data_IF_765387371969
#
_entry.id   IF_765387371969
#
_cell.length_a   1.000
_cell.length_b   1.000
_cell.length_c   1.000
_cell.angle_alpha   90.00
_cell.angle_beta   90.00
_cell.angle_gamma   90.00
#
_symmetry.space_group_name_H-M   'P 1'
#
loop_
_entity.id
_entity.type
_entity.pdbx_description
1 polymer ?
#
# COMPACT_ATOMS: atom_id res chain seq x y z
N UNK A 1 -4.78 -40.17 -5.15
CA UNK A 1 -6.19 -40.22 -4.45
C UNK A 1 -6.92 -38.99 -5.32
N UNK A 2 -8.00 -38.97 -5.70
CA UNK A 2 -9.21 -38.42 -6.61
C UNK A 2 -9.38 -37.11 -5.23
N UNK A 3 -8.93 -36.46 -4.83
CA UNK A 3 -9.84 -35.13 -4.13
C UNK A 3 -11.31 -34.56 -4.38
N UNK A 4 -11.89 -34.99 -3.55
CA UNK A 4 -13.43 -34.26 -3.62
C UNK A 4 -13.39 -32.89 -4.04
N UNK A 5 -14.16 -31.95 -4.23
CA UNK A 5 -14.20 -30.78 -4.60
C UNK A 5 -13.94 -30.12 -3.18
N UNK A 6 -13.08 -28.94 -3.49
CA UNK A 6 -12.54 -28.24 -1.91
C UNK A 6 -13.55 -27.36 -1.30
N UNK A 7 -13.37 -27.73 -0.29
CA UNK A 7 -14.35 -27.50 0.95
C UNK A 7 -13.90 -25.45 1.41
N UNK A 8 -14.77 -24.88 1.17
CA UNK A 8 -14.14 -23.06 1.86
C UNK A 8 -14.99 -22.78 3.10
N UNK A 9 -14.49 -22.43 4.22
CA UNK A 9 -15.27 -22.02 5.26
C UNK A 9 -15.15 -20.25 5.21
N UNK A 10 -16.36 -19.64 4.76
CA UNK A 10 -16.24 -17.84 4.21
C UNK A 10 -17.19 -18.04 5.88
N UNK A 11 -16.73 -17.04 6.26
CA UNK A 11 -16.99 -15.98 7.37
C UNK A 11 -16.97 -14.80 6.98
N UNK A 12 -18.13 -14.48 7.12
CA UNK A 12 -18.86 -12.63 6.72
C UNK A 12 -19.61 -12.32 7.89
N UNK A 13 -19.61 -10.75 7.77
CA UNK A 13 -20.64 -10.37 8.80
C UNK A 13 -21.84 -10.23 8.22
N UNK A 14 -21.94 -10.53 7.28
CA UNK A 14 -23.43 -9.95 5.98
C UNK A 14 -23.45 -11.21 5.32
N UNK A 15 -24.61 -11.94 5.69
CA UNK A 15 -24.32 -13.03 4.61
C UNK A 15 -25.05 -12.54 3.49
N UNK A 16 -25.56 -11.56 3.25
CA UNK A 16 -26.14 -10.51 1.73
C UNK A 16 -24.90 -10.51 1.22
N UNK A 17 -23.73 -9.80 1.70
CA UNK A 17 -22.45 -9.00 1.17
C UNK A 17 -21.80 -10.55 0.47
N UNK A 18 -21.64 -11.75 1.06
CA UNK A 18 -21.20 -13.07 0.77
C UNK A 18 -21.75 -13.51 -0.32
N UNK A 19 -22.77 -13.33 -0.96
CA UNK A 19 -23.47 -13.98 -2.22
C UNK A 19 -22.57 -14.09 -3.24
N UNK A 20 -22.20 -13.16 -3.38
CA UNK A 20 -21.41 -12.75 -5.21
C UNK A 20 -20.23 -13.41 -4.77
N UNK A 21 -19.52 -13.42 -3.78
CA UNK A 21 -18.23 -14.42 -3.32
C UNK A 21 -18.72 -15.77 -3.63
N UNK A 22 -19.91 -15.84 -3.02
CA UNK A 22 -20.12 -17.97 -2.94
C UNK A 22 -20.69 -18.12 -3.94
N UNK A 23 -21.19 -17.22 -5.25
CA UNK A 23 -21.43 -17.38 -6.43
C UNK A 23 -20.49 -17.88 -6.98
N UNK A 24 -19.19 -17.04 -7.13
CA UNK A 24 -18.21 -17.36 -8.23
C UNK A 24 -17.38 -18.28 -7.36
N UNK A 25 -17.38 -18.70 -6.49
CA UNK A 25 -16.53 -19.82 -6.27
C UNK A 25 -17.64 -20.83 -6.40
N UNK A 26 -18.73 -21.19 -6.44
CA UNK A 26 -19.13 -22.35 -6.69
C UNK A 26 -19.03 -22.48 -8.42
N UNK A 27 -19.24 -21.45 -9.01
CA UNK A 27 -18.72 -21.40 -10.52
C UNK A 27 -17.90 -22.07 -10.82
N UNK A 28 -16.77 -22.29 -10.02
CA UNK A 28 -15.42 -23.16 -10.15
C UNK A 28 -15.28 -24.07 -9.46
N UNK A 29 -17.01 -24.53 -9.37
CA UNK A 29 -16.73 -26.14 -8.25
C UNK A 29 -16.42 -26.48 -6.80
N UNK A 30 -16.34 -25.46 -6.37
CA UNK A 30 -15.88 -25.10 -4.83
C UNK A 30 -17.50 -25.28 -4.01
N UNK A 31 -17.25 -25.77 -3.30
CA UNK A 31 -18.21 -26.34 -2.19
C UNK A 31 -18.16 -24.84 -0.98
N UNK A 32 -18.92 -24.21 -0.72
CA UNK A 32 -18.87 -22.71 0.25
C UNK A 32 -19.68 -23.47 1.40
N UNK A 33 -19.33 -22.87 2.48
CA UNK A 33 -19.66 -23.16 3.95
C UNK A 33 -19.82 -21.84 4.06
N UNK A 34 -21.21 -20.79 4.56
CA UNK A 34 -21.01 -19.66 4.77
C UNK A 34 -21.62 -19.50 6.59
N UNK A 35 -20.92 -18.74 7.04
CA UNK A 35 -21.24 -18.76 8.79
C UNK A 35 -20.63 -17.69 9.11
N UNK A 36 -21.14 -17.20 10.48
CA UNK A 36 -21.22 -15.49 10.81
C UNK A 36 -19.79 -15.99 11.50
N UNK A 37 -18.76 -15.14 11.97
CA UNK A 37 -17.46 -15.31 12.49
C UNK A 37 -17.62 -15.91 13.76
N UNK A 38 -18.70 -16.02 14.63
CA UNK A 38 -18.82 -16.73 16.36
C UNK A 38 -18.89 -17.82 15.86
N UNK A 39 -19.17 -18.73 14.50
CA UNK A 39 -20.03 -20.20 14.30
C UNK A 39 -18.40 -20.55 13.50
N UNK A 40 -17.01 -19.93 13.77
CA UNK A 40 -15.60 -20.64 13.39
C UNK A 40 -15.12 -21.14 13.93
N UNK A 41 -15.02 -22.40 13.34
CA UNK A 41 -14.03 -23.58 14.50
C UNK A 41 -13.34 -23.41 15.35
N UNK A 42 -13.62 -23.35 16.65
CA UNK A 42 -12.55 -23.19 18.04
C UNK A 42 -11.21 -24.05 18.26
N UNK A 43 -11.11 -25.14 17.10
CA UNK A 43 -10.01 -26.03 16.84
C UNK A 43 -10.00 -26.10 15.77
N UNK A 44 -8.13 -26.65 15.56
CA UNK A 44 -7.97 -27.04 14.27
C UNK A 44 -8.61 -27.91 13.96
N UNK A 45 -9.23 -28.95 14.35
CA UNK A 45 -9.74 -30.30 13.94
C UNK A 45 -11.05 -29.89 13.00
N UNK A 46 -11.63 -28.92 14.08
CA UNK A 46 -12.99 -28.36 12.77
C UNK A 46 -12.53 -27.48 11.80
N UNK A 47 -11.31 -26.71 11.38
CA UNK A 47 -10.77 -26.29 10.82
C UNK A 47 -10.57 -27.19 9.24
N UNK A 48 -9.90 -28.43 9.87
CA UNK A 48 -9.02 -29.33 8.98
C UNK A 48 -10.13 -29.91 7.86
N UNK A 49 -11.50 -29.45 8.20
CA UNK A 49 -12.40 -30.11 7.31
C UNK A 49 -12.75 -29.50 5.92
N UNK A 50 -12.17 -28.13 6.10
CA UNK A 50 -12.21 -27.31 4.72
C UNK A 50 -10.73 -27.13 4.60
N UNK A 51 -10.49 -27.08 3.20
CA UNK A 51 -9.49 -26.70 2.03
C UNK A 51 -8.80 -25.33 2.45
N UNK A 52 -9.76 -24.41 2.95
CA UNK A 52 -9.57 -23.21 3.38
C UNK A 52 -10.35 -22.17 3.83
N UNK A 53 -9.77 -20.90 4.72
CA UNK A 53 -10.82 -20.56 5.64
C UNK A 53 -10.78 -18.88 4.49
N UNK A 54 -11.69 -17.79 4.67
CA UNK A 54 -11.93 -16.85 4.05
C UNK A 54 -12.72 -16.24 4.97
N UNK A 55 -11.91 -14.58 5.74
CA UNK A 55 -12.51 -14.04 6.39
C UNK A 55 -12.60 -12.91 5.66
N UNK A 56 -14.38 -12.40 5.32
CA UNK A 56 -14.89 -11.15 4.57
C UNK A 56 -15.47 -10.13 5.54
N UNK A 57 -14.67 -8.79 5.71
CA UNK A 57 -14.91 -8.07 6.50
C UNK A 57 -15.67 -8.10 7.20
N UNK A 58 -14.49 -9.10 8.34
CA UNK A 58 -14.89 -9.60 9.44
C UNK A 58 -14.10 -8.61 10.59
N UNK A 59 -14.01 -8.02 11.75
CA UNK A 59 -13.55 -7.53 12.77
C UNK A 59 -13.08 -8.39 14.08
N UNK A 60 -11.64 -7.94 14.03
CA UNK A 60 -10.97 -8.99 15.07
C UNK A 60 -11.75 -8.91 16.15
N UNK A 61 -12.20 -8.14 16.60
CA UNK A 61 -13.43 -8.03 17.94
C UNK A 61 -14.15 -9.17 17.92
N UNK A 62 -14.82 -9.59 16.83
CA UNK A 62 -15.53 -11.10 16.89
C UNK A 62 -14.65 -12.42 16.84
N UNK A 63 -13.88 -12.35 16.76
CA UNK A 63 -12.66 -13.68 17.11
C UNK A 63 -11.93 -13.36 18.74
N UNK A 64 -12.04 -14.36 19.33
CA UNK A 64 -11.08 -14.56 20.17
C UNK A 64 -9.42 -14.65 19.87
N UNK A 65 -8.34 -14.47 20.58
CA UNK A 65 -6.92 -14.09 20.37
C UNK A 65 -6.65 -15.93 20.20
N UNK A 66 -7.58 -16.64 21.03
CA UNK A 66 -6.86 -18.38 20.60
C UNK A 66 -7.71 -18.93 19.35
N UNK A 67 -8.73 -18.41 18.75
CA UNK A 67 -9.12 -19.15 17.83
C UNK A 67 -8.62 -18.13 16.38
N UNK A 68 -7.92 -16.99 16.49
CA UNK A 68 -7.33 -16.35 15.27
C UNK A 68 -5.52 -17.50 15.81
N UNK A 69 -5.14 -17.72 17.15
CA UNK A 69 -3.99 -18.82 17.06
C UNK A 69 -4.28 -20.05 16.09
N UNK A 70 -5.77 -20.84 16.41
CA UNK A 70 -6.07 -21.71 15.66
C UNK A 70 -6.00 -21.60 14.15
N UNK A 71 -6.43 -20.77 13.79
CA UNK A 71 -6.58 -20.41 12.45
C UNK A 71 -5.23 -20.11 11.64
N UNK A 72 -4.36 -19.46 12.70
CA UNK A 72 -2.78 -19.63 11.90
C UNK A 72 -2.22 -20.76 12.09
N UNK A 73 -1.93 -21.66 12.82
CA UNK A 73 -1.48 -23.30 13.36
C UNK A 73 -1.89 -24.19 12.12
N UNK A 74 -3.15 -23.53 12.07
CA UNK A 74 -4.01 -24.58 10.97
C UNK A 74 -3.29 -23.97 9.02
N UNK A 75 -3.04 -22.36 9.02
CA UNK A 75 -2.25 -22.20 7.80
C UNK A 75 -0.93 -23.22 8.01
N UNK A 76 -0.30 -22.53 9.21
CA UNK A 76 0.86 -22.75 9.52
C UNK A 76 1.53 -24.47 9.87
N UNK A 77 1.21 -25.01 9.82
CA UNK A 77 1.37 -26.11 10.48
C UNK A 77 0.45 -27.28 9.63
N UNK A 78 -0.73 -26.89 9.39
CA UNK A 78 -1.63 -28.14 8.22
C UNK A 78 -1.50 -27.85 7.25
N UNK A 79 -1.22 -26.85 6.68
CA UNK A 79 -1.44 -25.95 4.97
C UNK A 79 -2.87 -25.54 4.82
N UNK A 80 -3.46 -25.42 5.68
CA UNK A 80 -4.65 -24.48 5.10
C UNK A 80 -4.37 -23.44 4.38
N UNK A 81 -5.61 -23.20 3.32
CA UNK A 81 -5.63 -21.97 2.74
C UNK A 81 -5.94 -20.68 4.02
N UNK A 82 -5.70 -19.60 3.77
CA UNK A 82 -6.20 -18.76 4.55
C UNK A 82 -6.44 -17.35 3.31
N UNK A 83 -7.17 -16.42 3.11
CA UNK A 83 -7.51 -15.96 2.43
C UNK A 83 -8.77 -14.28 3.71
N UNK A 84 -8.33 -13.25 3.16
CA UNK A 84 -9.18 -11.90 3.56
C UNK A 84 -9.13 -11.30 2.42
N UNK A 85 -10.48 -10.77 2.57
CA UNK A 85 -11.36 -9.72 1.90
C UNK A 85 -11.14 -8.69 2.45
N UNK A 86 -11.11 -7.34 1.87
CA UNK A 86 -11.00 -6.07 2.08
C UNK A 86 -12.45 -5.80 2.40
N UNK A 87 -12.76 -4.94 3.23
CA UNK A 87 -13.61 -3.83 4.13
C UNK A 87 -12.91 -3.10 4.95
N UNK A 88 -14.39 -2.38 5.66
CA UNK A 88 -14.07 -1.29 6.14
C UNK A 88 -13.44 -2.31 8.17
N UNK A 89 -14.04 -3.17 7.67
CA UNK A 89 -13.54 -4.42 8.77
C UNK A 89 -12.18 -5.40 8.90
N UNK A 90 -11.63 -5.12 8.08
CA UNK A 90 -10.71 -5.67 7.32
C UNK A 90 -8.99 -5.04 7.79
N UNK A 91 -8.16 -6.27 7.38
CA UNK A 91 -6.71 -5.62 7.83
C UNK A 91 -5.89 -4.98 9.02
N UNK A 92 -5.62 -3.58 8.87
CA UNK A 92 -5.06 -2.87 10.03
C UNK A 92 -6.37 -1.88 11.03
N UNK A 93 -7.54 -1.91 9.52
CA UNK A 93 -8.64 -0.87 10.19
C UNK A 93 -9.73 -1.79 11.04
N UNK A 94 -9.19 -3.25 10.67
CA UNK A 94 -10.41 -4.01 10.99
C UNK A 94 -9.61 -4.88 12.74
N UNK A 95 -8.38 -3.87 13.25
CA UNK A 95 -7.71 -4.16 14.31
C UNK A 95 -7.21 -5.76 14.29
N UNK A 96 -6.53 -6.07 12.99
CA UNK A 96 -5.55 -7.27 12.86
C UNK A 96 -3.75 -6.75 12.73
N UNK A 97 -3.65 -5.78 13.33
CA UNK A 97 -2.11 -5.64 13.38
C UNK A 97 -1.48 -5.83 14.84
N UNK A 98 -0.24 -6.51 14.69
CA UNK A 98 -0.02 -7.40 15.55
C UNK A 98 -0.87 -8.75 16.28
N UNK A 99 -1.68 -9.03 15.61
CA UNK A 99 -2.26 -11.23 15.45
C UNK A 99 -1.87 -11.78 15.26
N UNK A 100 -2.37 -12.87 15.67
CA UNK A 100 -1.92 -14.12 14.74
C UNK A 100 -2.62 -14.43 13.37
N UNK A 101 -3.40 -13.72 13.05
CA UNK A 101 -4.01 -13.46 11.82
C UNK A 101 -2.91 -12.70 10.69
N UNK A 102 -2.57 -11.75 11.19
CA UNK A 102 -1.15 -10.75 10.64
C UNK A 102 -0.10 -11.90 10.14
N UNK A 103 0.16 -12.84 11.14
CA UNK A 103 1.53 -13.29 11.45
C UNK A 103 0.83 -14.47 9.90
N UNK A 104 -0.14 -14.95 9.39
CA UNK A 104 -0.81 -16.33 8.63
C UNK A 104 -0.97 -15.31 7.37
N UNK A 105 -1.26 -14.06 7.03
CA UNK A 105 -1.30 -13.69 5.79
C UNK A 105 -0.17 -12.86 5.34
N UNK A 106 -0.27 -13.18 3.56
CA UNK A 106 1.17 -12.53 2.94
C UNK A 106 1.34 -10.58 3.47
N UNK A 107 0.67 -9.96 4.11
CA UNK A 107 0.55 -8.87 4.09
C UNK A 107 0.57 -7.95 5.96
N UNK A 108 1.64 -7.14 5.91
CA UNK A 108 1.62 -5.93 6.84
C UNK A 108 0.10 -5.13 7.35
N UNK A 109 0.20 -5.15 8.45
CA UNK A 109 -1.00 -3.93 8.77
C UNK A 109 -0.76 -3.15 9.49
N UNK A 110 0.68 -2.68 9.52
CA UNK A 110 1.20 -1.59 10.13
C UNK A 110 1.08 0.09 9.05
N UNK A 111 0.81 1.04 9.75
CA UNK A 111 0.27 2.10 9.20
C UNK A 111 0.92 2.90 9.16
N UNK A 112 1.95 2.53 7.84
CA UNK A 112 3.33 3.43 7.63
C UNK A 112 2.89 4.73 6.97
N UNK A 113 3.13 5.61 8.17
CA UNK A 113 3.08 7.07 7.82
C UNK A 113 4.28 7.57 6.73
N UNK A 114 3.68 7.65 5.13
CA UNK A 114 4.29 7.61 3.95
C UNK A 114 4.45 9.48 4.23
N UNK A 115 6.04 9.43 4.63
CA UNK A 115 6.92 10.67 4.54
C UNK A 115 6.97 11.09 3.30
N UNK A 116 5.86 11.60 2.16
CA UNK A 116 6.02 12.29 0.70
C UNK A 116 6.65 13.18 0.91
N UNK A 117 8.25 13.22 0.55
CA UNK A 117 9.27 13.97 0.47
C UNK A 117 8.73 14.82 -0.92
N UNK A 118 8.36 15.65 -0.71
CA UNK A 118 7.93 16.44 -2.49
C UNK A 118 9.38 16.24 -3.05
N UNK A 119 9.34 16.59 -4.37
CA UNK A 119 10.32 16.73 -5.48
C UNK A 119 10.05 18.47 -5.79
N UNK A 120 10.94 19.14 -6.06
CA UNK A 120 10.69 20.98 -6.14
C UNK A 120 11.34 20.39 -7.92
N UNK A 121 10.80 21.80 -8.37
CA UNK A 121 11.08 22.36 -9.95
C UNK A 121 11.67 23.77 -9.89
N UNK A 122 13.09 23.85 -10.22
CA UNK A 122 12.93 25.24 -10.54
C UNK A 122 13.39 25.69 -11.82
N UNK A 123 13.27 26.76 -12.12
CA UNK A 123 13.66 27.68 -13.15
C UNK A 123 14.05 28.68 -13.27
N UNK A 124 15.40 28.52 -13.83
CA UNK A 124 16.34 30.16 -13.47
C UNK A 124 16.36 31.10 -14.94
N UNK A 125 15.74 31.79 -14.72
CA UNK A 125 15.34 32.77 -15.60
C UNK A 125 16.53 33.85 -15.99
N UNK A 126 17.55 34.23 -16.67
CA UNK A 126 18.38 34.82 -16.43
C UNK A 126 18.66 35.53 -17.92
N UNK A 127 18.48 36.82 -17.55
CA UNK A 127 18.77 37.76 -18.55
C UNK A 127 19.81 38.05 -18.81
N UNK A 128 19.92 38.30 -20.56
CA UNK A 128 21.11 38.35 -21.19
C UNK A 128 21.36 39.93 -21.68
N UNK A 129 20.44 40.93 -21.49
CA UNK A 129 20.84 42.24 -22.12
C UNK A 129 21.79 42.72 -21.82
N UNK A 130 21.84 44.03 -23.01
CA UNK A 130 23.06 44.49 -23.02
C UNK A 130 23.52 45.38 -21.43
N UNK A 131 22.98 45.75 -21.02
CA UNK A 131 23.35 46.09 -19.06
C UNK A 131 23.59 45.28 -18.49
N UNK A 132 23.31 43.98 -19.11
CA UNK A 132 24.10 42.35 -18.17
C UNK A 132 25.55 42.15 -18.64
N UNK A 133 25.95 42.86 -19.28
CA UNK A 133 27.55 43.23 -20.29
C UNK A 133 28.06 44.15 -19.14
N UNK A 134 27.50 45.20 -18.75
CA UNK A 134 27.97 46.20 -17.87
C UNK A 134 28.64 45.21 -16.86
N UNK A 135 30.11 45.80 -16.56
CA UNK A 135 30.93 45.65 -15.31
C UNK A 135 30.64 46.26 -14.16
N UNK A 136 30.92 45.81 -12.83
CA UNK A 136 30.96 46.33 -11.78
C UNK A 136 32.25 47.05 -11.57
N UNK A 137 32.84 47.76 -10.36
CA UNK A 137 34.24 48.44 -10.50
C UNK A 137 34.67 47.50 -10.28
N UNK A 138 35.16 46.51 -10.33
CA UNK A 138 35.79 45.14 -10.21
C UNK A 138 36.53 44.28 -11.46
N UNK A 139 35.87 44.65 -12.69
CA UNK A 139 35.63 43.91 -13.92
C UNK A 139 35.00 42.48 -14.08
N UNK A 140 34.06 42.50 -13.04
CA UNK A 140 33.19 41.60 -13.12
C UNK A 140 31.92 41.87 -13.50
N UNK A 141 31.00 41.19 -14.46
CA UNK A 141 29.84 41.42 -15.24
C UNK A 141 28.48 41.28 -13.98
N UNK A 142 27.93 42.02 -14.39
CA UNK A 142 26.22 41.44 -13.91
C UNK A 142 26.22 39.83 -14.00
N UNK A 143 26.38 39.61 -15.66
CA UNK A 143 25.94 37.97 -15.96
C UNK A 143 26.85 37.37 -14.95
N UNK A 144 28.43 37.68 -14.90
CA UNK A 144 28.62 36.65 -13.70
C UNK A 144 28.21 36.23 -12.78
N UNK A 145 27.79 37.82 -12.21
CA UNK A 145 27.05 37.54 -10.33
C UNK A 145 26.29 36.63 -10.91
N UNK A 146 25.30 36.65 -11.86
CA UNK A 146 24.04 35.92 -12.29
C UNK A 146 24.50 34.34 -12.20
N UNK A 147 25.60 33.91 -12.79
CA UNK A 147 25.99 32.67 -13.05
C UNK A 147 26.64 32.15 -11.60
N UNK A 148 26.82 32.84 -11.03
CA UNK A 148 27.45 32.89 -9.38
C UNK A 148 26.36 31.99 -8.89
N UNK A 149 25.15 33.05 -8.58
CA UNK A 149 24.18 33.15 -8.18
C UNK A 149 23.48 31.55 -8.38
N UNK A 150 23.06 31.29 -9.99
CA UNK A 150 22.51 30.28 -10.44
C UNK A 150 23.03 28.99 -9.86
N UNK A 151 24.71 29.22 -9.88
CA UNK A 151 25.29 28.01 -9.32
C UNK A 151 24.63 27.57 -7.93
N UNK A 152 24.81 28.47 -6.73
CA UNK A 152 24.77 28.22 -5.72
C UNK A 152 23.03 27.60 -5.28
N UNK A 153 21.87 28.17 -6.68
CA UNK A 153 20.67 27.24 -6.06
C UNK A 153 20.65 25.90 -6.73
N UNK A 154 21.81 25.54 -7.56
CA UNK A 154 21.66 23.82 -7.95
C UNK A 154 22.28 23.35 -7.56
N UNK A 155 23.19 24.13 -6.21
CA UNK A 155 23.85 23.36 -5.15
C UNK A 155 23.41 23.16 -3.91
N UNK A 156 22.21 23.61 -4.15
CA UNK A 156 21.03 23.70 -2.54
C UNK A 156 20.06 22.15 -3.07
N UNK A 157 19.74 22.25 -4.53
CA UNK A 157 18.84 21.09 -5.01
C UNK A 157 19.48 19.66 -4.95
N UNK A 158 19.01 18.82 -4.17
CA UNK A 158 18.92 17.22 -4.31
C UNK A 158 18.76 16.70 -5.48
N UNK A 159 18.96 15.23 -5.59
CA UNK A 159 19.19 14.63 -6.74
C UNK A 159 17.53 14.21 -7.02
N UNK A 160 16.25 14.59 -6.14
CA UNK A 160 14.79 14.57 -6.31
C UNK A 160 14.35 15.68 -7.07
N UNK A 161 15.26 17.07 -7.43
CA UNK A 161 14.78 17.94 -7.64
C UNK A 161 15.37 18.12 -8.93
N UNK A 162 14.18 18.93 -9.70
CA UNK A 162 14.45 19.51 -11.36
C UNK A 162 15.11 20.91 -11.39
N UNK A 163 15.67 20.96 -12.18
CA UNK A 163 16.48 22.25 -12.70
C UNK A 163 16.35 22.91 -14.29
N UNK A 164 16.16 23.90 -14.54
CA UNK A 164 16.17 24.27 -15.49
C UNK A 164 17.04 25.48 -15.58
N UNK A 165 17.37 26.27 -16.86
CA UNK A 165 17.95 27.30 -16.81
C UNK A 165 18.16 27.69 -18.03
N UNK A 166 17.31 29.37 -18.29
CA UNK A 166 16.63 29.76 -19.42
C UNK A 166 17.32 30.79 -19.52
N UNK A 167 17.83 31.49 -20.92
CA UNK A 167 18.51 32.93 -20.99
C UNK A 167 17.36 33.70 -21.86
N UNK A 168 17.20 34.75 -21.63
CA UNK A 168 15.97 35.58 -22.19
C UNK A 168 17.05 37.27 -22.94
N UNK A 169 17.19 37.62 -24.00
CA UNK A 169 17.59 38.22 -24.44
C UNK A 169 16.66 39.28 -25.53
N UNK A 170 17.03 40.65 -25.21
CA UNK A 170 16.04 42.10 -26.00
C UNK A 170 16.75 42.02 -27.72
N UNK A 171 16.96 40.87 -28.40
CA UNK A 171 17.51 41.23 -29.89
C UNK A 171 16.17 41.78 -30.90
N UNK A 172 16.21 42.89 -30.41
CA UNK A 172 14.71 43.36 -31.84
C UNK A 172 15.58 43.04 -33.27
N UNK A 173 14.80 42.31 -33.57
CA UNK A 173 14.45 42.15 -35.22
C UNK A 173 14.84 43.15 -35.87
#
# INVERSE_FOLDING_TARGET
MVRGRPQVLLADKDRSHAQSLVAALRSQNIDVTVVEPAAIPKDVAGLQKFDGVVLSNVSSLKLTRAQMTQIRDYVRDYGGGLMMVGGEESFGLGGYYRTPIEEALPVTMEVKQKVEIPSLAVVLSIDRSGSMAMSTDEKITKLDLAKEASHLVVDLLDERNEVGVMSWDTEFI
#
